data_IF_610305435579
#
_entry.id   IF_610305435579
#
_cell.length_a   1.000
_cell.length_b   1.000
_cell.length_c   1.000
_cell.angle_alpha   90.00
_cell.angle_beta   90.00
_cell.angle_gamma   90.00
#
_symmetry.space_group_name_H-M   'P 1'
#
loop_
_entity.id
_entity.type
_entity.pdbx_description
1 polymer ?
#
# COMPACT_ATOMS: atom_id res chain seq x y z
N UNK A 1 -67.23 19.78 20.30
CA UNK A 1 -66.16 20.08 20.20
C UNK A 1 -65.65 18.82 20.35
N UNK A 2 -64.23 18.65 18.92
CA UNK A 2 -63.53 17.50 19.22
C UNK A 2 -62.03 18.17 18.95
N UNK A 3 -61.27 18.30 19.78
CA UNK A 3 -59.99 18.52 18.97
C UNK A 3 -59.14 17.19 19.14
N UNK A 4 -58.58 16.85 17.88
CA UNK A 4 -57.89 15.55 17.09
C UNK A 4 -56.13 16.09 17.65
N UNK A 5 -55.68 15.51 18.05
CA UNK A 5 -54.01 16.33 19.26
C UNK A 5 -53.57 15.26 18.38
N UNK A 6 -52.77 15.77 17.08
CA UNK A 6 -51.90 15.61 16.03
C UNK A 6 -50.60 15.46 16.54
N UNK A 7 -50.11 14.01 16.69
CA UNK A 7 -48.05 13.91 17.82
C UNK A 7 -47.44 13.89 16.86
N UNK A 8 -46.87 15.23 16.41
CA UNK A 8 -45.62 15.22 15.44
C UNK A 8 -44.12 14.60 15.95
N UNK A 9 -44.35 13.42 15.80
CA UNK A 9 -42.79 12.01 16.40
C UNK A 9 -41.86 12.62 15.56
N UNK A 10 -41.07 13.68 16.17
CA UNK A 10 -39.58 14.27 15.37
C UNK A 10 -38.67 13.32 15.71
N UNK A 11 -37.93 12.06 14.45
CA UNK A 11 -36.87 11.48 14.36
C UNK A 11 -35.60 11.99 14.41
N UNK A 12 -35.16 12.03 15.34
CA UNK A 12 -33.59 13.02 15.68
C UNK A 12 -32.11 11.83 15.27
N UNK A 13 -32.08 12.76 14.23
CA UNK A 13 -31.07 11.63 13.45
C UNK A 13 -30.04 11.76 13.78
N UNK A 14 -29.27 10.63 14.67
CA UNK A 14 -27.93 10.74 15.32
C UNK A 14 -27.12 10.68 14.01
N UNK A 15 -25.79 11.80 14.19
CA UNK A 15 -25.24 11.31 13.25
C UNK A 15 -24.12 10.69 13.46
N UNK A 16 -23.85 9.93 12.72
CA UNK A 16 -23.30 9.05 12.54
C UNK A 16 -21.66 9.33 12.46
N UNK A 17 -21.09 9.15 13.69
CA UNK A 17 -19.47 9.33 14.13
C UNK A 17 -18.42 9.00 13.30
N UNK A 18 -18.22 9.49 12.08
CA UNK A 18 -17.50 9.29 11.40
C UNK A 18 -16.28 8.68 11.67
N UNK A 19 -15.60 7.53 11.21
CA UNK A 19 -14.63 6.82 11.80
C UNK A 19 -13.21 7.94 11.59
N UNK A 20 -12.33 7.56 12.53
CA UNK A 20 -11.25 8.65 12.27
C UNK A 20 -10.09 7.95 11.44
N UNK A 21 -9.66 8.32 10.02
CA UNK A 21 -8.87 7.76 9.50
C UNK A 21 -7.46 7.41 9.83
N UNK A 22 -6.88 6.25 9.78
CA UNK A 22 -5.61 5.68 10.45
C UNK A 22 -4.38 6.03 9.17
N UNK A 23 -3.17 6.61 9.67
CA UNK A 23 -2.48 7.11 8.72
C UNK A 23 -1.97 6.17 7.97
N UNK A 24 -1.57 4.70 8.67
CA UNK A 24 -1.19 3.58 8.32
C UNK A 24 -1.98 2.63 7.04
N UNK A 25 -3.15 2.53 8.47
CA UNK A 25 -4.15 1.34 7.18
C UNK A 25 -4.31 2.25 5.95
N UNK A 26 -4.65 3.57 5.78
CA UNK A 26 -5.73 4.31 4.85
C UNK A 26 -4.67 5.37 3.81
N UNK A 27 -3.73 6.08 4.27
CA UNK A 27 -3.71 7.08 3.92
C UNK A 27 -1.64 7.06 3.35
N UNK A 28 -0.98 6.07 4.23
CA UNK A 28 0.48 5.10 3.55
C UNK A 28 0.16 4.35 2.07
N UNK A 29 -0.98 3.42 2.25
CA UNK A 29 -1.39 3.05 0.53
C UNK A 29 -1.01 4.02 -0.34
N UNK A 30 -2.29 5.04 -0.14
CA UNK A 30 -2.05 5.63 -1.29
C UNK A 30 -0.93 6.51 -1.35
N UNK A 31 -0.35 6.97 -0.31
CA UNK A 31 1.36 7.38 -0.73
C UNK A 31 1.86 6.73 -1.10
N UNK A 32 1.89 5.62 -0.79
CA UNK A 32 2.89 4.67 -1.93
C UNK A 32 2.97 4.13 -3.00
N UNK A 33 1.47 3.96 -3.20
CA UNK A 33 1.04 3.66 -4.67
C UNK A 33 1.12 5.36 -5.58
N UNK A 34 0.56 6.28 -5.36
CA UNK A 34 1.04 7.18 -5.92
C UNK A 34 1.45 8.66 -5.98
N UNK A 35 2.52 8.66 -5.06
CA UNK A 35 3.21 9.56 -5.08
C UNK A 35 4.87 9.22 -4.45
N UNK A 36 5.14 8.05 -3.71
CA UNK A 36 6.64 7.46 -3.33
C UNK A 36 7.90 7.42 -4.45
N UNK A 37 6.85 7.20 -6.08
CA UNK A 37 7.86 6.81 -6.59
C UNK A 37 8.74 8.27 -7.35
N UNK A 38 8.47 9.83 -6.99
CA UNK A 38 9.03 10.88 -7.08
C UNK A 38 9.51 11.70 -5.95
N UNK A 39 8.90 11.09 -4.74
CA UNK A 39 8.62 11.89 -3.23
C UNK A 39 9.35 11.22 -2.24
N UNK A 40 10.30 10.11 -2.43
CA UNK A 40 10.91 9.77 -1.42
C UNK A 40 12.28 10.22 -0.96
N UNK A 41 13.50 9.41 -0.12
CA UNK A 41 14.49 9.97 0.49
C UNK A 41 15.64 10.05 -1.18
N UNK A 42 15.42 8.95 -2.26
CA UNK A 42 16.20 9.36 -2.73
C UNK A 42 15.96 9.92 -4.27
N UNK A 43 15.16 10.22 -4.62
CA UNK A 43 14.37 10.75 -5.61
C UNK A 43 13.31 11.89 -4.99
N UNK A 44 13.45 13.16 -4.27
CA UNK A 44 13.36 14.22 -3.92
C UNK A 44 12.68 15.84 -4.83
N UNK A 45 11.72 15.12 -5.61
CA UNK A 45 10.98 16.22 -6.76
C UNK A 45 10.75 17.42 -5.38
N UNK A 46 10.82 18.21 -5.67
CA UNK A 46 10.45 19.83 -5.09
C UNK A 46 10.97 19.30 -3.43
N UNK A 47 12.28 19.04 -3.25
CA UNK A 47 13.08 18.42 -1.60
C UNK A 47 11.66 17.82 -0.86
N UNK A 48 10.39 17.15 -1.39
CA UNK A 48 9.61 16.49 -0.79
C UNK A 48 9.94 14.89 -0.34
N UNK A 49 9.84 14.72 0.77
CA UNK A 49 9.49 13.08 0.83
C UNK A 49 8.57 12.63 1.98
N UNK A 50 7.78 11.57 1.36
CA UNK A 50 6.46 11.01 1.76
C UNK A 50 6.38 9.96 2.39
N UNK A 51 7.73 9.35 2.75
CA UNK A 51 8.11 8.02 3.20
C UNK A 51 7.67 7.90 4.85
N UNK A 52 8.16 8.99 5.53
CA UNK A 52 7.04 9.18 7.07
C UNK A 52 6.33 10.56 6.82
N UNK A 53 5.64 10.11 8.22
CA UNK A 53 4.35 11.34 8.30
C UNK A 53 5.37 12.70 8.78
N UNK A 54 6.52 12.44 9.79
CA UNK A 54 7.26 13.52 9.72
C UNK A 54 7.78 14.02 8.72
N UNK A 55 8.49 13.32 7.83
CA UNK A 55 9.05 13.97 6.43
C UNK A 55 7.82 14.69 5.34
N UNK A 56 6.50 14.10 5.43
CA UNK A 56 5.40 14.58 5.09
C UNK A 56 5.10 15.97 5.62
N UNK A 57 4.90 15.87 6.75
CA UNK A 57 4.71 17.26 7.69
C UNK A 57 5.70 18.49 7.60
N UNK A 58 7.13 18.12 7.38
CA UNK A 58 8.18 18.99 7.22
C UNK A 58 8.27 19.84 5.85
N UNK A 59 7.54 18.89 4.79
CA UNK A 59 7.10 19.52 3.30
C UNK A 59 8.88 19.61 3.42
N UNK A 60 8.82 20.43 1.42
CA UNK A 60 9.96 20.63 0.71
C UNK A 60 10.30 22.16 0.65
N UNK A 61 10.18 22.12 -0.98
CA UNK A 61 11.00 23.73 -1.70
C UNK A 61 9.40 24.54 -1.35
N UNK A 62 8.18 23.71 -1.46
CA UNK A 62 7.15 24.36 -1.60
C UNK A 62 6.78 24.35 -0.16
N UNK A 63 7.17 24.69 0.75
CA UNK A 63 7.11 24.45 2.33
C UNK A 63 6.21 23.15 2.47
N UNK A 64 5.33 23.48 3.91
CA UNK A 64 4.58 22.25 4.88
C UNK A 64 2.81 22.28 3.41
N UNK A 65 3.53 20.63 3.06
CA UNK A 65 2.31 20.34 2.17
C UNK A 65 1.03 20.18 2.85
N UNK A 66 0.56 20.07 3.86
CA UNK A 66 -0.41 19.94 4.76
C UNK A 66 -0.47 20.62 5.66
N UNK A 67 -2.03 21.94 5.50
CA UNK A 67 -1.87 22.09 7.02
C UNK A 67 -3.60 21.48 7.79
N UNK A 68 -2.93 21.31 8.81
CA UNK A 68 -3.81 19.89 9.67
C UNK A 68 -5.29 20.88 9.97
N UNK A 69 -6.19 20.13 9.86
CA UNK A 69 -7.51 20.31 9.86
C UNK A 69 -8.62 21.32 8.95
N UNK A 70 -7.55 21.94 7.45
CA UNK A 70 -7.86 22.91 6.54
C UNK A 70 -6.94 22.62 5.33
N UNK A 71 -8.05 21.65 4.48
CA UNK A 71 -7.83 21.08 3.47
C UNK A 71 -8.06 21.81 2.48
N UNK A 72 -8.75 23.18 2.41
CA UNK A 72 -9.05 23.91 1.54
C UNK A 72 -7.50 24.93 1.24
N UNK A 73 -6.94 25.16 2.44
CA UNK A 73 -5.43 25.51 2.54
C UNK A 73 -4.02 24.67 2.20
N UNK A 74 -4.17 23.63 2.35
CA UNK A 74 -3.46 22.40 2.12
C UNK A 74 -3.05 22.38 0.92
N UNK A 75 -1.45 22.87 -0.02
CA UNK A 75 -1.33 22.14 -0.86
C UNK A 75 -1.46 20.91 -2.09
N UNK A 76 -0.94 19.52 -0.78
CA UNK A 76 -2.06 18.42 -1.30
C UNK A 76 -3.17 18.31 -1.45
N UNK A 77 -3.64 18.81 -0.67
CA UNK A 77 -5.44 18.97 -1.34
C UNK A 77 -5.47 19.82 -2.75
N UNK A 78 -5.27 20.62 -3.03
CA UNK A 78 -5.27 21.42 -4.34
C UNK A 78 -4.50 20.87 -5.43
N UNK A 79 -3.02 19.87 -5.15
CA UNK A 79 -2.65 19.71 -6.41
C UNK A 79 -3.60 18.36 -6.39
N UNK A 80 -4.02 17.60 -5.68
CA UNK A 80 -4.58 16.21 -6.23
C UNK A 80 -6.01 16.41 -6.95
N UNK A 81 -6.68 17.96 -6.34
CA UNK A 81 -7.93 18.21 -6.58
C UNK A 81 -7.89 19.03 -7.68
N UNK A 82 -6.75 18.95 -8.21
CA UNK A 82 -6.45 19.80 -9.53
C UNK A 82 -6.52 21.16 -9.63
N UNK A 83 -6.71 21.78 -8.19
CA UNK A 83 -7.07 23.52 -8.22
C UNK A 83 -5.64 23.98 -7.94
N UNK A 84 -4.28 23.33 -8.09
CA UNK A 84 -2.81 24.14 -8.07
C UNK A 84 -1.98 23.54 -8.47
N UNK A 85 -1.50 24.15 -9.85
CA UNK A 85 -0.29 23.28 -10.42
C UNK A 85 1.18 23.60 -9.61
N UNK A 86 2.11 22.05 -9.98
CA UNK A 86 1.61 21.11 -10.84
C UNK A 86 0.50 20.04 -10.09
N UNK A 87 -0.34 19.62 -10.98
CA UNK A 87 -1.07 18.74 -10.97
C UNK A 87 -0.39 16.92 -10.82
N UNK A 88 -1.21 16.77 -9.34
CA UNK A 88 -0.24 15.12 -8.48
C UNK A 88 -1.36 14.27 -8.42
N UNK A 89 -1.02 12.61 -9.27
CA UNK A 89 -0.27 12.42 -9.64
C UNK A 89 0.04 13.08 -11.35
N UNK A 90 1.30 13.11 -11.68
CA UNK A 90 1.73 13.83 -13.33
C UNK A 90 0.87 13.44 -14.40
N UNK A 91 0.01 13.71 -15.15
CA UNK A 91 -0.97 13.58 -16.27
C UNK A 91 -0.45 11.92 -17.09
N UNK A 92 1.01 11.73 -17.08
CA UNK A 92 0.98 10.33 -17.82
C UNK A 92 1.23 9.18 -16.73
N UNK A 93 1.04 9.50 -15.10
CA UNK A 93 0.83 8.28 -13.87
C UNK A 93 -0.16 7.76 -13.50
N UNK A 94 -0.32 6.83 -13.30
CA UNK A 94 -1.59 6.50 -12.17
C UNK A 94 -2.14 7.74 -11.50
N UNK A 95 -3.74 7.79 -12.01
CA UNK A 95 -4.37 8.66 -11.11
C UNK A 95 -5.10 8.33 -9.63
N UNK A 96 -4.88 8.97 -8.21
CA UNK A 96 -5.99 8.57 -7.69
C UNK A 96 -7.36 8.52 -7.74
N UNK A 97 -8.24 7.54 -7.31
CA UNK A 97 -9.66 7.49 -7.71
C UNK A 97 -10.54 8.62 -7.33
N UNK A 98 -11.62 8.96 -6.99
CA UNK A 98 -12.73 9.91 -6.16
C UNK A 98 -12.35 9.52 -4.63
N UNK A 99 -12.28 7.78 -3.86
CA UNK A 99 -12.61 7.84 -2.74
C UNK A 99 -11.46 7.60 -2.12
N UNK A 100 -10.02 7.69 -2.74
CA UNK A 100 -8.91 7.78 -2.07
C UNK A 100 -8.46 9.23 -1.98
N UNK A 101 -8.89 10.10 -3.32
CA UNK A 101 -9.24 11.29 -2.67
C UNK A 101 -9.74 12.16 -1.85
N UNK A 102 -10.75 11.54 -1.41
CA UNK A 102 -11.83 11.41 -0.28
C UNK A 102 -11.06 10.77 1.18
N UNK A 103 -10.44 10.08 0.86
CA UNK A 103 -9.52 9.31 1.95
C UNK A 103 -8.68 10.16 2.38
N UNK A 104 -7.79 11.10 1.86
CA UNK A 104 -6.90 12.07 2.31
C UNK A 104 -7.49 13.29 2.54
N UNK A 105 -8.58 14.07 1.84
CA UNK A 105 -9.18 15.10 2.23
C UNK A 105 -9.57 14.97 3.94
N UNK A 106 -10.47 14.01 3.99
CA UNK A 106 -11.05 13.64 5.30
C UNK A 106 -9.61 13.48 6.63
N UNK A 107 -8.71 13.04 6.18
CA UNK A 107 -7.68 12.94 6.98
C UNK A 107 -6.94 14.18 7.29
N UNK A 108 -7.18 15.26 6.01
CA UNK A 108 -6.25 16.72 6.57
C UNK A 108 -7.19 17.09 7.60
N UNK A 109 -9.12 16.92 6.97
CA UNK A 109 -9.83 17.58 7.74
C UNK A 109 -9.84 17.46 9.36
N UNK A 110 -9.71 16.20 9.08
CA UNK A 110 -9.69 15.32 10.75
C UNK A 110 -8.22 15.60 11.83
N UNK A 111 -7.66 16.84 11.02
CA UNK A 111 -6.39 16.95 11.92
C UNK A 111 -5.07 16.44 11.41
N UNK A 112 -5.01 15.98 10.59
CA UNK A 112 -4.00 15.02 8.96
C UNK A 112 -2.91 14.31 10.81
N UNK A 113 -3.89 13.54 11.53
CA UNK A 113 -3.75 13.07 12.39
C UNK A 113 -2.08 11.80 12.46
N UNK A 114 -1.37 12.44 13.65
CA UNK A 114 0.13 11.11 13.35
C UNK A 114 -0.51 9.81 13.57
N UNK A 115 0.20 8.93 13.11
CA UNK A 115 0.47 7.48 13.08
C UNK A 115 0.91 7.29 14.80
N UNK A 116 0.63 6.28 15.69
CA UNK A 116 1.18 5.87 16.64
C UNK A 116 2.51 5.91 17.20
N UNK A 117 3.43 5.21 15.95
CA UNK A 117 4.33 5.23 15.37
C UNK A 117 5.14 5.69 14.06
N UNK A 118 5.86 6.54 13.96
CA UNK A 118 6.47 7.18 12.36
C UNK A 118 7.49 6.10 11.89
N UNK A 119 6.83 5.17 11.62
CA UNK A 119 7.91 4.24 10.56
C UNK A 119 7.45 4.54 8.92
N UNK A 120 9.01 4.10 8.46
CA UNK A 120 8.56 4.58 7.32
C UNK A 120 7.53 3.54 6.42
N UNK A 121 6.65 4.23 5.25
CA UNK A 121 5.53 3.24 4.85
C UNK A 121 5.81 2.58 3.48
N UNK A 122 7.36 2.88 3.30
CA UNK A 122 8.27 1.45 2.77
C UNK A 122 8.57 0.27 3.47
N UNK A 123 8.61 0.11 4.91
CA UNK A 123 9.51 -1.04 5.77
C UNK A 123 8.50 -1.93 5.57
N UNK A 124 6.94 -1.78 5.16
CA UNK A 124 5.95 -3.00 5.14
C UNK A 124 6.26 -3.64 4.02
N UNK A 125 7.15 -4.63 3.80
CA UNK A 125 7.09 -5.92 2.86
C UNK A 125 5.86 -6.17 2.49
N UNK A 126 5.28 -6.53 1.49
CA UNK A 126 4.01 -7.32 0.96
C UNK A 126 5.29 -8.69 0.65
N UNK A 127 5.18 -9.00 1.22
CA UNK A 127 6.13 -10.41 1.02
C UNK A 127 4.70 -11.88 1.00
N UNK A 128 4.50 -12.58 0.10
CA UNK A 128 3.37 -13.09 0.03
C UNK A 128 3.39 -14.07 1.00
N UNK A 129 2.27 -14.76 1.98
CA UNK A 129 2.72 -15.73 2.79
C UNK A 129 2.80 -17.21 2.15
N UNK A 130 4.14 -17.22 1.97
CA UNK A 130 4.87 -18.66 1.64
C UNK A 130 4.34 -19.83 2.36
N UNK A 131 3.28 -19.95 2.70
CA UNK A 131 3.49 -21.13 3.58
C UNK A 131 4.18 -22.58 3.26
N UNK A 132 4.78 -23.44 4.21
CA UNK A 132 5.70 -24.02 3.60
C UNK A 132 4.85 -25.25 2.79
N UNK A 133 4.97 -25.61 1.52
CA UNK A 133 4.60 -26.61 0.81
C UNK A 133 4.26 -27.88 2.10
N UNK A 134 3.00 -28.26 2.20
CA UNK A 134 3.24 -29.87 2.99
C UNK A 134 3.86 -31.20 2.32
N UNK A 135 4.15 -31.10 0.75
CA UNK A 135 4.49 -31.85 0.23
C UNK A 135 6.01 -31.39 -0.21
N UNK A 136 6.94 -30.22 0.67
CA UNK A 136 8.03 -29.67 0.40
C UNK A 136 8.80 -31.33 0.41
N UNK A 137 9.52 -31.57 -1.17
CA UNK A 137 10.45 -32.54 -1.19
C UNK A 137 11.85 -32.14 -0.79
N UNK A 138 12.34 -32.61 0.11
CA UNK A 138 13.68 -32.76 0.64
C UNK A 138 14.81 -31.39 -0.79
N UNK A 139 15.45 -30.61 -0.37
CA UNK A 139 15.93 -30.51 -1.77
C UNK A 139 16.96 -31.23 -2.62
N UNK A 140 17.22 -31.16 -3.89
CA UNK A 140 18.02 -31.90 -4.08
C UNK A 140 19.52 -31.21 -4.18
N UNK A 141 20.08 -32.18 -3.63
CA UNK A 141 21.52 -31.62 -2.82
C UNK A 141 22.67 -32.22 -4.45
N UNK A 142 22.14 -33.22 -4.97
CA UNK A 142 23.19 -33.73 -6.29
C UNK A 142 22.23 -34.29 -6.81
N UNK A 143 23.19 -34.57 -8.23
CA UNK A 143 22.49 -35.67 -8.98
C UNK A 143 23.80 -36.67 -9.53
N UNK A 144 23.71 -37.61 -10.44
CA UNK A 144 24.60 -38.62 -10.80
C UNK A 144 23.76 -39.18 -11.86
N UNK A 145 24.36 -39.75 -13.26
CA UNK A 145 23.77 -40.84 -14.08
C UNK A 145 24.97 -41.85 -14.36
N UNK A 146 24.92 -43.13 -13.99
CA UNK A 146 25.41 -44.09 -14.59
C UNK A 146 25.24 -44.43 -16.02
N UNK A 147 26.80 -45.14 -16.33
CA UNK A 147 26.41 -45.61 -17.70
C UNK A 147 25.54 -46.30 -18.18
N UNK A 148 24.60 -47.34 -17.58
CA UNK A 148 24.00 -48.13 -17.60
C UNK A 148 22.40 -47.42 -17.50
N UNK A 149 22.29 -46.12 -17.28
CA UNK A 149 21.24 -44.86 -17.59
C UNK A 149 20.48 -44.92 -16.17
N UNK A 150 21.54 -45.76 -15.07
CA UNK A 150 20.48 -45.76 -13.87
C UNK A 150 21.09 -43.79 -13.24
N UNK A 151 19.69 -43.24 -12.27
CA UNK A 151 19.93 -42.16 -11.82
C UNK A 151 19.93 -42.13 -10.85
N UNK A 152 21.27 -41.42 -9.92
CA UNK A 152 20.72 -41.25 -8.69
C UNK A 152 20.71 -40.10 -8.24
N UNK A 153 20.03 -39.57 -7.36
CA UNK A 153 19.23 -38.55 -6.83
C UNK A 153 19.90 -38.13 -4.99
N UNK A 154 20.94 -36.95 -4.83
CA UNK A 154 21.01 -36.74 -3.25
C UNK A 154 19.73 -35.65 -3.14
N UNK A 155 19.45 -36.00 -1.75
CA UNK A 155 18.40 -35.28 -0.73
C UNK A 155 19.16 -35.65 1.01
N UNK A 156 18.88 -34.50 1.38
CA UNK A 156 18.76 -34.85 3.01
C UNK A 156 18.88 -35.92 3.24
N UNK A 157 19.58 -36.67 4.26
CA UNK A 157 19.34 -37.63 4.82
C UNK A 157 19.16 -39.06 3.95
N UNK A 158 19.20 -39.21 2.38
CA UNK A 158 18.74 -39.98 1.37
C UNK A 158 19.61 -40.02 0.42
N UNK A 159 19.54 -41.20 -0.62
CA UNK A 159 20.28 -41.01 -1.83
C UNK A 159 19.01 -41.70 -2.27
N UNK A 160 18.15 -41.68 -3.25
CA UNK A 160 16.99 -42.24 -4.58
C UNK A 160 17.63 -42.91 -5.50
N UNK A 161 17.79 -43.89 -5.33
CA UNK A 161 18.02 -44.64 -7.14
C UNK A 161 16.78 -44.94 -7.70
N UNK A 162 16.83 -44.61 -9.22
CA UNK A 162 16.00 -45.06 -10.25
C UNK A 162 16.19 -44.92 -11.61
N UNK A 163 15.99 -45.84 -12.66
CA UNK A 163 15.77 -45.53 -13.68
C UNK A 163 15.68 -44.17 -14.57
N UNK A 164 16.03 -43.81 -15.69
CA UNK A 164 16.06 -42.73 -16.30
C UNK A 164 14.40 -42.32 -17.14
N UNK A 165 13.79 -41.80 -16.08
CA UNK A 165 12.57 -40.85 -16.40
C UNK A 165 12.64 -39.63 -16.78
N UNK A 166 12.88 -38.75 -17.63
CA UNK A 166 12.45 -36.93 -18.16
C UNK A 166 11.78 -37.06 -19.17
N UNK A 167 10.50 -36.71 -18.70
CA UNK A 167 9.38 -36.05 -19.58
C UNK A 167 9.66 -34.59 -19.91
N UNK A 168 10.15 -33.74 -20.43
CA UNK A 168 10.25 -32.62 -20.66
C UNK A 168 9.94 -31.75 -21.31
N UNK A 169 9.62 -30.21 -21.68
CA UNK A 169 8.56 -29.50 -22.33
C UNK A 169 10.06 -28.90 -23.02
N UNK A 170 10.27 -29.01 -24.52
CA UNK A 170 11.87 -28.78 -24.95
C UNK A 170 11.82 -27.25 -25.24
N UNK A 171 12.08 -27.00 -24.06
CA UNK A 171 12.92 -25.38 -23.86
C UNK A 171 14.09 -25.48 -24.82
N UNK A 172 14.29 -24.34 -25.59
CA UNK A 172 15.68 -23.67 -25.43
C UNK A 172 16.52 -22.98 -24.39
N UNK A 173 17.31 -23.38 -23.89
CA UNK A 173 18.68 -23.04 -23.32
C UNK A 173 19.29 -21.65 -24.14
#
# INVERSE_FOLDING_TARGET
>A
MKFLNTLFLSALAIPALAETIDFHREVAPILREYCVGCHNNDDLEGELSVERFQLLMKGGENGTPIKPGYRAESLLAKVITKQAKPYMPPRREPQLSPAQVDTLLRWIDQGAKPPADDRSILANLNVPEVGAAGDALNPLTAMAIGKNGQLAIGRYGAVQLGDKSFGGITGKV
#
